data_IF_666476958721
#
_entry.id   IF_666476958721
#
_cell.length_a   1.000
_cell.length_b   1.000
_cell.length_c   1.000
_cell.angle_alpha   90.00
_cell.angle_beta   90.00
_cell.angle_gamma   90.00
#
_symmetry.space_group_name_H-M   'P 1'
#
loop_
_entity.id
_entity.type
_entity.pdbx_description
1 polymer ?
#
# COMPACT_ATOMS: atom_id res chain seq x y z
N UNK A 1 -16.51 11.08 26.56
CA UNK A 1 -16.30 11.92 24.99
C UNK A 1 -15.83 11.17 23.92
N UNK A 2 -16.64 11.35 23.19
CA UNK A 2 -15.86 10.50 21.91
C UNK A 2 -14.53 10.18 21.55
N UNK A 3 -14.14 9.31 20.97
CA UNK A 3 -12.96 8.68 20.34
C UNK A 3 -12.71 9.24 19.46
N UNK A 4 -11.78 10.47 19.10
CA UNK A 4 -11.85 11.44 17.99
C UNK A 4 -11.07 10.08 16.48
N UNK A 5 -11.34 10.02 15.78
CA UNK A 5 -10.86 9.11 14.27
C UNK A 5 -10.52 10.31 12.88
N UNK A 6 -9.28 10.60 12.85
CA UNK A 6 -8.99 10.86 11.29
C UNK A 6 -8.66 9.89 10.88
N UNK A 7 -9.78 9.72 9.38
CA UNK A 7 -9.74 9.01 8.47
C UNK A 7 -9.00 9.72 7.23
N UNK A 8 -7.77 8.96 6.90
CA UNK A 8 -7.34 9.54 5.79
C UNK A 8 -7.73 8.70 4.63
N UNK A 9 -7.97 9.21 3.60
CA UNK A 9 -8.52 8.51 1.92
C UNK A 9 -8.28 9.61 0.88
N UNK A 10 -8.35 9.20 -0.21
CA UNK A 10 -8.06 10.02 -1.31
C UNK A 10 -6.92 10.02 -1.55
N UNK A 11 -5.64 10.66 -1.62
CA UNK A 11 -4.48 10.34 -2.09
C UNK A 11 -4.14 10.30 -3.71
N UNK A 12 -2.54 10.35 -3.70
CA UNK A 12 -1.95 10.75 -5.42
C UNK A 12 -1.48 9.07 -6.07
N UNK A 13 -2.58 8.24 -5.52
CA UNK A 13 -2.23 7.09 -6.06
C UNK A 13 -3.07 6.54 -7.52
N UNK A 14 -2.95 5.60 -8.56
CA UNK A 14 -3.96 5.49 -9.57
C UNK A 14 -5.46 4.84 -8.89
N UNK A 15 -5.24 4.34 -7.33
CA UNK A 15 -5.90 4.22 -6.56
C UNK A 15 -7.02 5.05 -5.94
N UNK A 16 -6.91 6.04 -6.26
CA UNK A 16 -7.40 7.60 -5.43
C UNK A 16 -8.90 6.72 -5.23
N UNK A 17 -10.01 6.26 -6.54
CA UNK A 17 -11.51 6.86 -6.29
C UNK A 17 -11.66 5.22 -5.30
N UNK A 18 -10.95 4.47 -5.51
CA UNK A 18 -11.02 3.00 -4.35
C UNK A 18 -11.10 3.78 -3.12
N UNK A 19 -10.49 4.74 -3.32
CA UNK A 19 -9.55 5.07 -2.18
C UNK A 19 -10.60 5.52 -1.20
N UNK A 20 -11.17 6.73 -2.08
CA UNK A 20 -12.77 7.68 -1.84
C UNK A 20 -13.68 6.63 -1.21
N UNK A 21 -13.88 5.53 -2.30
CA UNK A 21 -14.81 4.88 -1.41
C UNK A 21 -15.29 4.28 -0.49
N UNK A 22 -13.75 3.33 -0.20
CA UNK A 22 -13.46 3.03 0.89
C UNK A 22 -13.87 3.62 2.07
N UNK A 23 -13.40 5.03 1.96
CA UNK A 23 -12.99 6.38 2.99
C UNK A 23 -14.85 6.30 3.29
N UNK A 24 -15.90 6.50 2.11
CA UNK A 24 -17.01 6.90 2.36
C UNK A 24 -17.80 5.92 3.53
N UNK A 25 -17.48 4.25 3.06
CA UNK A 25 -17.62 3.24 3.34
C UNK A 25 -17.51 3.36 5.03
N UNK A 26 -16.35 3.65 5.36
CA UNK A 26 -15.77 3.17 7.04
C UNK A 26 -16.26 4.13 7.62
N UNK A 27 -15.80 5.92 7.31
CA UNK A 27 -16.64 6.45 7.62
C UNK A 27 -18.05 6.64 8.06
N UNK A 28 -19.05 5.76 7.69
CA UNK A 28 -20.67 5.84 7.78
C UNK A 28 -20.34 4.73 8.56
N UNK A 29 -19.54 3.47 9.17
CA UNK A 29 -19.75 2.46 9.89
C UNK A 29 -19.15 2.98 10.86
N UNK A 30 -18.10 4.15 11.23
CA UNK A 30 -17.24 4.85 12.20
C UNK A 30 -18.64 5.51 12.94
N UNK A 31 -19.46 6.59 12.15
CA UNK A 31 -20.34 7.29 12.75
C UNK A 31 -21.40 6.74 13.39
N UNK A 32 -22.08 5.46 12.72
CA UNK A 32 -22.65 4.55 13.37
C UNK A 32 -22.15 4.05 14.62
N UNK A 33 -21.21 3.63 14.62
CA UNK A 33 -20.93 2.91 15.88
C UNK A 33 -20.37 4.33 17.33
N UNK A 34 -20.86 5.49 16.86
CA UNK A 34 -20.24 6.34 17.80
C UNK A 34 -19.16 7.12 17.98
N UNK A 35 -18.20 7.24 16.98
CA UNK A 35 -16.96 7.91 17.17
C UNK A 35 -16.97 8.91 16.35
N UNK A 36 -16.41 10.11 16.68
CA UNK A 36 -16.57 11.39 16.02
C UNK A 36 -15.36 11.17 14.66
N UNK A 37 -15.60 11.68 13.62
CA UNK A 37 -14.56 11.29 12.29
C UNK A 37 -14.89 12.81 12.02
N UNK A 38 -13.88 13.29 11.63
CA UNK A 38 -12.94 13.91 10.47
C UNK A 38 -12.19 13.47 9.05
N UNK A 39 -12.48 13.45 8.47
CA UNK A 39 -12.17 12.89 6.94
C UNK A 39 -10.95 13.95 6.44
N UNK A 40 -9.52 13.35 5.97
CA UNK A 40 -8.76 13.90 5.15
C UNK A 40 -8.19 13.61 3.78
N UNK A 41 -7.76 14.29 3.20
CA UNK A 41 -7.08 13.86 1.89
C UNK A 41 -5.42 13.68 2.13
N UNK A 42 -4.77 13.01 1.70
CA UNK A 42 -3.43 13.09 1.45
C UNK A 42 -3.24 13.98 0.36
N UNK A 43 -2.90 15.17 1.07
CA UNK A 43 -2.13 16.46 0.41
C UNK A 43 -1.42 17.43 0.90
N UNK A 44 -0.45 18.55 0.61
CA UNK A 44 0.74 18.54 1.51
C UNK A 44 -0.09 19.98 2.76
N UNK A 45 -1.14 20.20 3.00
CA UNK A 45 -1.80 20.24 4.04
C UNK A 45 -2.20 19.27 5.12
N UNK A 46 -1.99 17.77 4.78
CA UNK A 46 -2.35 16.69 5.72
C UNK A 46 -1.48 16.65 6.96
N UNK A 47 -0.39 17.62 7.29
CA UNK A 47 0.31 17.71 8.72
C UNK A 47 -0.50 18.68 9.20
N UNK A 48 -0.47 19.72 8.33
CA UNK A 48 -1.60 20.58 9.39
C UNK A 48 -2.43 20.22 10.10
N UNK A 49 -3.42 19.62 8.73
CA UNK A 49 -4.85 19.16 9.15
C UNK A 49 -4.96 18.42 10.86
N UNK A 50 -3.62 17.23 10.72
CA UNK A 50 -3.80 16.50 11.68
C UNK A 50 -3.34 16.93 13.36
N UNK A 51 -2.27 18.09 13.16
CA UNK A 51 -1.74 18.96 14.19
C UNK A 51 -2.94 19.45 14.93
N UNK A 52 -3.97 20.46 14.36
CA UNK A 52 -5.03 21.01 14.64
C UNK A 52 -6.09 19.73 14.89
N UNK A 53 -6.59 19.16 13.91
CA UNK A 53 -7.16 17.83 14.41
C UNK A 53 -6.94 16.97 15.77
N UNK A 54 -6.02 16.91 15.93
CA UNK A 54 -5.71 16.11 17.13
C UNK A 54 -6.38 14.45 17.51
N UNK A 55 -6.07 13.90 16.36
CA UNK A 55 -6.95 12.60 16.55
C UNK A 55 -6.51 11.66 17.68
N UNK A 56 -7.22 10.85 18.04
CA UNK A 56 -7.26 9.84 18.85
C UNK A 56 -6.34 8.69 18.54
N UNK A 57 -6.95 8.41 17.20
CA UNK A 57 -6.12 7.16 16.28
C UNK A 57 -6.15 7.95 14.92
N UNK A 58 -5.78 7.69 13.71
CA UNK A 58 -5.49 7.29 12.77
C UNK A 58 -6.31 6.24 11.53
N UNK A 59 -7.34 6.11 11.23
CA UNK A 59 -7.72 4.89 10.02
C UNK A 59 -7.11 5.33 8.71
N UNK A 60 -6.22 4.54 8.26
CA UNK A 60 -5.84 4.16 7.23
C UNK A 60 -7.06 3.65 6.31
N UNK A 61 -7.49 4.68 5.01
CA UNK A 61 -8.71 4.07 3.89
C UNK A 61 -7.61 4.19 2.45
N UNK A 62 -6.54 4.73 2.61
CA UNK A 62 -5.67 4.57 1.29
C UNK A 62 -4.94 3.72 0.71
N UNK A 63 -5.00 3.04 -0.70
CA UNK A 63 -4.73 2.61 -1.14
C UNK A 63 -3.17 2.49 -2.30
N UNK A 64 -2.39 1.86 -2.16
CA UNK A 64 -1.13 1.75 -2.97
C UNK A 64 -0.53 2.85 -2.65
N UNK A 65 0.64 3.62 -3.36
CA UNK A 65 1.40 4.13 -2.83
C UNK A 65 1.01 5.45 -1.84
N UNK A 66 2.10 5.74 -1.17
CA UNK A 66 2.27 6.18 0.35
C UNK A 66 1.37 6.24 0.90
N UNK A 67 -0.03 4.59 1.17
CA UNK A 67 -0.52 4.73 1.71
C UNK A 67 -0.68 3.25 2.45
N UNK A 68 0.03 2.15 1.93
CA UNK A 68 0.36 0.92 1.90
C UNK A 68 2.14 0.51 1.98
N UNK A 69 2.94 1.50 1.72
CA UNK A 69 3.82 1.47 1.09
C UNK A 69 4.77 1.66 2.70
N UNK A 70 4.51 2.25 3.93
CA UNK A 70 5.07 2.67 4.98
C UNK A 70 5.36 4.23 4.97
N UNK A 71 4.66 4.80 3.88
CA UNK A 71 5.25 6.42 3.92
C UNK A 71 4.55 7.16 5.05
N UNK A 72 3.19 6.88 4.33
CA UNK A 72 2.02 7.00 6.07
C UNK A 72 2.48 7.05 7.62
N UNK A 73 2.27 5.92 7.46
CA UNK A 73 2.75 5.36 8.68
C UNK A 73 4.02 5.58 9.07
N UNK A 74 5.35 5.81 8.71
CA UNK A 74 6.34 6.78 9.55
C UNK A 74 6.17 8.02 9.79
N UNK A 75 5.03 8.82 8.29
CA UNK A 75 4.69 10.16 9.25
C UNK A 75 3.86 10.38 11.01
N UNK A 76 2.76 9.46 10.39
CA UNK A 76 2.25 9.35 11.58
C UNK A 76 3.31 8.42 12.90
N UNK A 77 4.20 7.75 12.81
CA UNK A 77 5.25 7.40 13.54
C UNK A 77 6.14 8.99 14.20
N UNK A 78 6.34 9.49 13.62
CA UNK A 78 7.01 10.80 13.88
C UNK A 78 5.93 11.69 15.00
N UNK A 79 4.98 11.96 14.28
CA UNK A 79 3.88 12.71 14.77
C UNK A 79 3.38 12.24 15.89
N UNK A 80 3.69 10.83 16.25
CA UNK A 80 3.18 10.09 17.45
C UNK A 80 1.74 10.17 17.15
N UNK A 81 1.33 9.96 16.45
CA UNK A 81 -0.21 9.51 16.06
C UNK A 81 -0.81 8.12 16.13
N UNK A 82 -1.26 7.39 16.79
CA UNK A 82 -1.60 6.08 17.03
C UNK A 82 -2.38 6.14 15.22
N UNK A 83 -2.08 4.77 14.85
CA UNK A 83 -3.37 4.37 13.29
C UNK A 83 -3.45 2.92 13.29
N UNK A 84 -4.36 2.63 12.62
CA UNK A 84 -4.43 0.98 12.51
C UNK A 84 -4.01 0.54 10.76
N UNK A 85 -3.53 -0.31 11.18
CA UNK A 85 -2.95 -1.15 10.29
C UNK A 85 -1.63 -1.69 10.52
N UNK A 86 -0.80 -2.42 9.37
CA UNK A 86 0.58 -2.67 9.96
C UNK A 86 1.85 -1.37 9.73
N UNK A 87 2.84 -1.59 10.26
CA UNK A 87 3.89 -0.69 10.65
C UNK A 87 4.63 -0.68 9.78
N UNK A 88 5.47 0.52 9.29
CA UNK A 88 6.28 0.95 8.46
C UNK A 88 6.92 -0.25 7.56
N UNK A 89 8.00 -0.84 8.55
CA UNK A 89 8.72 -2.05 7.74
C UNK A 89 7.77 -3.30 7.35
N UNK A 90 6.38 -3.97 8.38
CA UNK A 90 6.15 -4.85 7.46
C UNK A 90 4.87 -4.31 5.73
N UNK A 91 4.54 -2.90 5.96
CA UNK A 91 4.21 -2.01 4.89
C UNK A 91 5.02 -2.22 3.94
N UNK A 92 6.33 -1.75 4.06
CA UNK A 92 7.35 -1.37 2.71
C UNK A 92 7.76 -3.01 2.24
N UNK A 93 7.59 -3.56 3.08
CA UNK A 93 8.06 -5.32 2.99
C UNK A 93 6.87 -5.81 1.67
N UNK A 94 5.50 -5.46 2.42
CA UNK A 94 4.43 -6.20 1.70
C UNK A 94 4.32 -5.90 0.31
N UNK A 95 4.10 -4.41 0.16
CA UNK A 95 3.91 -3.64 -1.02
C UNK A 95 5.12 -4.34 -2.26
N UNK A 96 6.29 -4.65 -1.88
CA UNK A 96 6.93 -5.34 -2.56
C UNK A 96 7.14 -6.79 -2.92
N UNK A 97 6.18 -7.45 -4.04
CA UNK A 97 6.26 -8.63 -4.49
C UNK A 97 7.50 -9.43 -4.34
N UNK A 98 8.42 -9.06 -4.89
CA UNK A 98 9.20 -9.95 -4.94
C UNK A 98 10.19 -9.97 -3.71
N UNK A 99 10.16 -9.06 -2.79
CA UNK A 99 10.68 -8.82 -1.42
C UNK A 99 9.64 -9.47 -0.63
N UNK A 100 8.14 -9.63 -0.54
CA UNK A 100 7.23 -10.60 0.26
C UNK A 100 8.12 -12.12 -0.40
N UNK A 101 7.74 -12.38 -1.32
CA UNK A 101 7.87 -13.84 -1.98
C UNK A 101 9.47 -14.64 -1.50
N UNK A 102 10.49 -13.29 -1.72
CA UNK A 102 11.70 -14.01 -0.88
C UNK A 102 11.55 -14.58 1.07
N UNK A 103 11.05 -13.57 1.35
CA UNK A 103 10.80 -13.78 2.77
C UNK A 103 9.57 -14.85 3.13
N UNK A 104 8.48 -15.08 2.34
CA UNK A 104 7.90 -15.88 2.75
C UNK A 104 7.95 -17.59 2.21
N UNK A 105 9.25 -17.61 1.15
CA UNK A 105 10.01 -18.25 1.00
C UNK A 105 11.34 -19.10 1.86
N UNK A 106 11.88 -18.02 2.70
CA UNK A 106 12.80 -18.00 3.60
C UNK A 106 12.38 -18.98 4.85
N UNK A 107 11.00 -18.62 5.37
CA UNK A 107 9.77 -19.03 6.41
C UNK A 107 9.09 -20.41 5.94
N UNK A 108 9.84 -21.01 5.06
CA UNK A 108 8.97 -22.23 4.31
C UNK A 108 7.62 -22.02 3.58
N UNK A 109 7.52 -20.88 3.61
CA UNK A 109 5.74 -20.70 2.92
C UNK A 109 6.03 -21.16 1.25
N UNK A 110 4.60 -21.87 0.66
CA UNK A 110 4.48 -21.88 -0.48
C UNK A 110 4.30 -20.52 -1.33
N UNK A 111 4.82 -20.58 -2.20
CA UNK A 111 4.89 -19.63 -3.10
C UNK A 111 5.39 -19.93 -4.55
N UNK A 112 4.06 -19.15 -5.58
CA UNK A 112 4.27 -19.49 -7.22
C UNK A 112 5.86 -18.91 -7.28
N UNK A 113 6.14 -19.81 -8.33
CA UNK A 113 7.67 -19.33 -9.39
C UNK A 113 7.19 -18.32 -9.72
N UNK A 114 8.14 -17.36 -9.75
CA UNK A 114 8.12 -16.05 -10.51
C UNK A 114 9.53 -15.46 -10.89
N UNK A 115 9.80 -14.64 -12.11
CA UNK A 115 10.54 -14.19 -12.57
C UNK A 115 10.80 -12.37 -12.10
N UNK A 116 11.55 -11.78 -11.75
CA UNK A 116 11.50 -10.90 -11.59
C UNK A 116 12.24 -9.98 -12.76
N UNK A 117 11.68 -9.10 -13.54
CA UNK A 117 12.30 -8.38 -14.90
C UNK A 117 12.60 -6.79 -14.49
N UNK A 118 13.50 -6.09 -14.54
CA UNK A 118 13.85 -5.16 -13.68
C UNK A 118 14.02 -4.36 -15.33
N UNK A 119 14.33 -2.56 -15.16
CA UNK A 119 14.65 -2.00 -16.64
C UNK A 119 15.68 -2.09 -16.22
N UNK A 120 16.65 -2.83 -15.68
CA UNK A 120 18.14 -2.95 -16.45
C UNK A 120 18.29 -4.04 -16.61
N UNK A 121 17.60 -5.49 -16.24
CA UNK A 121 17.62 -6.91 -16.67
C UNK A 121 16.84 -6.48 -18.62
N UNK A 122 16.35 -5.54 -18.79
CA UNK A 122 16.25 -4.82 -19.77
C UNK A 122 16.91 -4.45 -20.99
N UNK A 123 17.74 -3.79 -20.62
CA UNK A 123 19.02 -2.81 -21.05
C UNK A 123 20.02 -4.15 -21.25
N UNK A 124 20.12 -5.09 -20.43
CA UNK A 124 21.54 -5.99 -20.47
C UNK A 124 20.83 -7.23 -19.67
N UNK A 125 20.88 -8.28 -20.53
CA UNK A 125 21.07 -8.59 -22.10
C UNK A 125 20.29 -8.89 -22.19
N UNK A 126 19.20 -7.57 -22.69
CA UNK A 126 17.81 -7.45 -23.30
C UNK A 126 17.03 -7.56 -23.64
N UNK A 127 15.61 -7.20 -23.90
CA UNK A 127 14.54 -8.03 -24.30
C UNK A 127 14.35 -9.70 -24.33
N UNK A 128 15.54 -10.23 -25.49
CA UNK A 128 15.74 -11.34 -25.45
C UNK A 128 15.82 -12.12 -24.52
N UNK A 129 17.16 -11.76 -23.44
CA UNK A 129 17.15 -12.62 -22.81
C UNK A 129 16.34 -12.62 -21.00
N UNK A 130 15.87 -11.86 -21.21
CA UNK A 130 14.68 -11.68 -19.97
C UNK A 130 13.53 -12.41 -20.68
N UNK A 131 13.01 -12.96 -21.68
CA UNK A 131 12.36 -13.70 -22.54
C UNK A 131 12.90 -14.93 -21.82
N UNK A 132 13.94 -15.22 -22.56
CA UNK A 132 14.92 -16.87 -22.01
C UNK A 132 14.80 -16.81 -21.05
N UNK A 133 14.99 -16.21 -19.87
CA UNK A 133 14.84 -16.60 -18.46
C UNK A 133 13.38 -16.41 -17.95
N UNK A 134 12.58 -16.02 -18.29
CA UNK A 134 11.28 -16.73 -18.33
C UNK A 134 10.87 -17.68 -18.61
N UNK A 135 11.62 -18.23 -19.77
CA UNK A 135 11.33 -19.61 -20.62
C UNK A 135 11.89 -20.75 -19.74
N UNK A 136 13.21 -20.31 -19.16
CA UNK A 136 14.06 -21.42 -18.77
C UNK A 136 12.84 -21.65 -17.47
N UNK A 137 12.25 -20.41 -16.62
CA UNK A 137 11.64 -20.69 -15.26
C UNK A 137 10.41 -20.99 -15.16
N UNK A 138 9.65 -20.83 -15.95
CA UNK A 138 8.39 -20.32 -15.72
C UNK A 138 7.67 -21.40 -17.01
N UNK A 139 6.26 -21.56 -16.62
CA UNK A 139 5.70 -22.13 -17.78
C UNK A 139 4.28 -21.22 -18.21
N UNK A 140 3.97 -21.51 -19.69
CA UNK A 140 3.00 -20.68 -19.57
C UNK A 140 1.52 -21.48 -19.22
N UNK A 141 0.23 -20.68 -19.47
CA UNK A 141 0.17 -19.34 -19.44
C UNK A 141 1.21 -18.44 -17.71
N UNK A 142 1.36 -17.18 -18.31
CA UNK A 142 1.71 -16.35 -17.49
C UNK A 142 0.85 -15.15 -16.71
N UNK A 143 1.27 -14.43 -15.66
CA UNK A 143 0.59 -13.33 -15.74
C UNK A 143 2.04 -12.64 -15.30
N UNK A 144 1.52 -10.82 -16.28
CA UNK A 144 2.92 -10.24 -15.78
C UNK A 144 2.06 -8.91 -15.31
N UNK A 145 2.67 -8.51 -13.95
CA UNK A 145 2.32 -7.95 -12.89
C UNK A 145 3.06 -6.71 -12.15
N UNK A 146 3.09 -5.70 -11.88
CA UNK A 146 4.41 -4.19 -11.54
C UNK A 146 4.41 -5.04 -10.46
N UNK A 147 5.72 -4.49 -9.60
CA UNK A 147 6.10 -5.48 -8.63
C UNK A 147 5.38 -4.12 -7.67
N UNK A 148 5.53 -3.26 -7.69
CA UNK A 148 4.83 -2.61 -6.41
C UNK A 148 3.80 -1.61 -6.66
N UNK A 149 2.81 -2.18 -7.23
CA UNK A 149 1.41 -1.97 -7.29
C UNK A 149 0.55 -2.85 -6.86
N UNK A 150 -0.90 -2.43 -6.16
CA UNK A 150 -1.99 -3.31 -6.27
C UNK A 150 -3.14 -3.16 -7.04
N UNK A 151 -4.51 -3.69 -6.59
CA UNK A 151 -5.48 -3.81 -7.23
C UNK A 151 -5.57 -4.57 -8.58
N UNK A 152 -4.70 -5.49 -9.28
CA UNK A 152 -4.92 -5.51 -10.20
C UNK A 152 -4.30 -4.21 -11.44
N UNK A 153 -3.63 -3.03 -11.29
CA UNK A 153 -3.34 -1.94 -12.10
C UNK A 153 -2.17 -2.30 -12.84
N UNK A 154 -1.94 -2.33 -13.88
CA UNK A 154 -0.88 -2.47 -14.90
C UNK A 154 -1.14 -4.42 -15.08
N UNK A 155 -2.04 -5.49 -14.98
CA UNK A 155 -2.38 -6.30 -14.93
C UNK A 155 -1.97 -6.55 -16.85
#
# INVERSE_FOLDING_TARGET
MKNKVALICGGKSEEREVSLLTGRQVRGALIETGFDVTTLDLNDNLVTALKEDRPDVVFIALHGKYGEDGCLQGLLDILGLPYVGSGVLASALAMNKAISKKLFRLEGLLCPKDVLVSRYSLQQPGLEGAIEQIDKNLAYPLVVKPNKQGSTIGL
#
